data_IF_935762461061
#
_entry.id   IF_935762461061
#
_cell.length_a   1.000
_cell.length_b   1.000
_cell.length_c   1.000
_cell.angle_alpha   90.00
_cell.angle_beta   90.00
_cell.angle_gamma   90.00
#
_symmetry.space_group_name_H-M   'P 1'
#
loop_
_entity.id
_entity.type
_entity.pdbx_description
1 polymer ?
#
# COMPACT_ATOMS: atom_id res chain seq x y z
N UNK A 1 14.39 -38.11 42.19
CA UNK A 1 14.14 -38.36 40.79
C UNK A 1 12.88 -37.68 41.18
N UNK A 2 13.24 -36.14 40.53
CA UNK A 2 11.81 -35.36 40.40
C UNK A 2 10.92 -35.53 39.71
N UNK A 3 9.80 -35.76 39.76
CA UNK A 3 8.76 -35.78 38.64
C UNK A 3 8.63 -34.86 37.64
N UNK A 4 8.61 -35.40 36.47
CA UNK A 4 8.58 -34.34 34.92
C UNK A 4 7.39 -33.73 34.93
N UNK A 5 6.49 -33.77 35.60
CA UNK A 5 4.74 -33.29 35.28
C UNK A 5 5.57 -31.63 36.61
N UNK A 6 6.49 -31.43 37.36
CA UNK A 6 6.73 -29.90 38.10
C UNK A 6 7.20 -29.07 37.24
N UNK A 7 8.49 -29.61 36.44
CA UNK A 7 9.00 -28.79 35.60
C UNK A 7 8.30 -28.24 34.24
N UNK A 8 7.52 -29.20 33.51
CA UNK A 8 6.87 -28.53 32.70
C UNK A 8 5.69 -27.76 32.84
N UNK A 9 5.07 -27.28 34.31
CA UNK A 9 4.18 -26.32 34.83
C UNK A 9 5.11 -25.09 35.03
N UNK A 10 6.59 -25.71 35.51
CA UNK A 10 7.05 -23.65 35.83
C UNK A 10 7.48 -23.68 34.85
N UNK A 11 7.59 -24.26 33.57
CA UNK A 11 8.43 -23.52 32.42
C UNK A 11 7.48 -23.23 31.37
N UNK A 12 5.74 -23.71 31.39
CA UNK A 12 4.74 -23.37 30.99
C UNK A 12 4.30 -21.80 31.75
N UNK A 13 4.67 -21.40 32.82
CA UNK A 13 3.86 -20.38 33.86
C UNK A 13 5.30 -19.50 33.66
N UNK A 14 6.40 -19.57 33.41
CA UNK A 14 7.57 -19.00 33.05
C UNK A 14 7.03 -18.36 31.52
N UNK A 15 6.84 -19.00 30.65
CA UNK A 15 6.88 -18.80 29.12
C UNK A 15 5.62 -18.04 28.97
N UNK A 16 4.35 -18.15 30.13
CA UNK A 16 3.39 -17.49 30.21
C UNK A 16 3.28 -16.03 30.55
N UNK A 17 4.74 -15.95 31.51
CA UNK A 17 5.11 -14.75 32.43
C UNK A 17 5.94 -13.79 31.40
N UNK A 18 6.82 -14.53 30.64
CA UNK A 18 7.82 -13.78 29.50
C UNK A 18 6.60 -13.36 28.41
N UNK A 19 5.45 -14.25 28.08
CA UNK A 19 4.58 -13.51 26.79
C UNK A 19 4.13 -12.88 27.67
N UNK A 20 4.12 -12.43 28.44
CA UNK A 20 3.09 -11.11 29.10
C UNK A 20 4.21 -9.88 29.55
N UNK A 21 5.44 -10.60 29.77
CA UNK A 21 6.29 -8.98 29.96
C UNK A 21 7.42 -8.46 28.85
N UNK A 22 6.69 -9.66 27.71
CA UNK A 22 7.73 -8.92 26.24
C UNK A 22 6.59 -7.83 25.71
N UNK A 23 6.82 -6.72 25.98
CA UNK A 23 6.34 -5.97 25.13
C UNK A 23 6.23 -6.41 23.51
N UNK A 24 4.89 -6.88 23.74
CA UNK A 24 4.48 -6.87 22.19
C UNK A 24 4.76 -5.46 21.63
N UNK A 25 5.15 -5.54 20.33
CA UNK A 25 4.53 -3.77 20.19
C UNK A 25 3.09 -3.94 20.00
N UNK A 26 2.28 -3.34 20.49
CA UNK A 26 1.26 -2.90 20.61
C UNK A 26 0.76 -1.82 19.46
N UNK A 27 0.71 -2.39 18.28
CA UNK A 27 0.38 -1.47 17.24
C UNK A 27 0.28 0.12 17.93
N UNK A 28 1.03 0.83 17.81
CA UNK A 28 0.78 2.39 18.34
C UNK A 28 -0.65 2.51 17.78
N UNK A 29 -1.50 2.96 19.03
CA UNK A 29 -2.90 3.70 18.19
C UNK A 29 -1.85 5.32 18.21
N UNK A 30 -1.81 5.60 17.25
CA UNK A 30 -1.17 6.89 16.88
C UNK A 30 -2.31 7.02 16.26
N UNK A 31 -2.14 8.60 16.79
CA UNK A 31 -4.02 9.61 16.78
C UNK A 31 -4.35 9.40 15.36
N UNK A 32 -5.92 9.23 15.34
CA UNK A 32 -6.28 8.62 13.88
C UNK A 32 -6.05 9.48 12.94
N UNK A 33 -5.36 10.50 12.71
CA UNK A 33 -5.17 11.11 11.60
C UNK A 33 -4.50 10.70 10.76
N UNK A 34 -4.66 10.14 9.68
CA UNK A 34 -3.63 10.02 8.22
C UNK A 34 -3.29 8.18 8.50
N UNK A 35 -4.18 7.20 8.94
CA UNK A 35 -4.75 5.56 8.21
C UNK A 35 -4.82 6.03 6.41
N UNK A 36 -4.01 5.87 5.34
CA UNK A 36 -4.40 5.99 4.18
C UNK A 36 -5.46 4.96 3.95
N UNK A 37 -6.26 5.40 2.73
CA UNK A 37 -7.45 4.55 2.75
C UNK A 37 -6.32 3.21 1.91
N UNK A 38 -7.01 1.56 2.18
CA UNK A 38 -6.25 0.59 1.23
C UNK A 38 -7.30 0.28 0.10
N UNK A 39 -6.50 -0.15 -0.84
CA UNK A 39 -7.11 -0.61 -2.04
C UNK A 39 -7.47 -2.40 -2.20
N UNK A 40 -8.31 -2.74 -3.00
CA UNK A 40 -8.65 -4.24 -3.00
C UNK A 40 -7.16 -4.86 -2.79
N UNK A 41 -6.07 -4.54 -2.83
CA UNK A 41 -4.66 -6.00 -2.85
C UNK A 41 -4.19 -5.15 -1.37
N UNK A 42 -4.70 -4.33 -0.81
CA UNK A 42 -4.39 -4.43 0.60
C UNK A 42 -3.29 -3.39 0.43
N UNK A 43 -3.02 -2.26 -0.49
CA UNK A 43 -1.91 -0.92 -0.29
C UNK A 43 -2.68 0.08 -0.30
N UNK A 44 -1.59 0.87 0.63
CA UNK A 44 -2.21 2.23 0.45
C UNK A 44 -2.59 2.77 -0.37
N UNK A 45 -3.75 4.15 -0.12
CA UNK A 45 -4.03 4.54 -1.39
C UNK A 45 -3.37 6.04 -1.29
N UNK A 46 -2.73 6.47 -2.05
CA UNK A 46 -2.17 8.26 -1.72
C UNK A 46 -3.14 9.13 -2.37
N UNK A 47 -3.88 8.29 -3.62
CA UNK A 47 -4.64 10.05 -3.99
C UNK A 47 -5.80 8.88 -4.89
N UNK A 48 -7.25 9.88 -5.01
CA UNK A 48 -8.03 9.63 -5.98
C UNK A 48 -8.23 11.14 -6.61
N UNK A 49 -8.09 10.43 -8.20
CA UNK A 49 -8.58 11.43 -8.92
C UNK A 49 -9.26 11.32 -10.37
N UNK A 50 -10.10 12.35 -10.58
CA UNK A 50 -11.01 12.04 -11.74
C UNK A 50 -10.44 11.89 -13.37
N UNK A 51 -10.12 11.39 -13.87
CA UNK A 51 -10.17 11.27 -15.31
C UNK A 51 -10.81 11.21 -16.42
N UNK A 52 -11.29 12.03 -17.01
CA UNK A 52 -12.41 12.21 -17.57
C UNK A 52 -13.93 12.05 -16.43
N UNK A 53 -14.68 10.96 -16.88
CA UNK A 53 -15.63 10.56 -15.95
C UNK A 53 -15.49 9.55 -14.73
N UNK A 54 -14.21 9.05 -15.14
CA UNK A 54 -14.00 8.00 -14.08
C UNK A 54 -13.12 8.29 -13.08
N UNK A 55 -13.10 7.75 -11.82
CA UNK A 55 -12.45 7.52 -10.45
C UNK A 55 -11.47 7.05 -10.63
N UNK A 56 -10.21 7.44 -10.98
CA UNK A 56 -8.90 6.20 -10.65
C UNK A 56 -8.19 6.42 -9.11
N UNK A 57 -7.67 5.61 -8.14
CA UNK A 57 -7.21 5.53 -7.51
C UNK A 57 -5.36 5.12 -7.68
N UNK A 58 -5.21 5.86 -6.92
CA UNK A 58 -3.59 5.52 -7.18
C UNK A 58 -2.42 5.01 -5.64
N UNK A 59 -2.70 3.63 -5.65
CA UNK A 59 -2.44 3.14 -4.51
C UNK A 59 -0.67 2.48 -4.68
N UNK A 60 0.22 2.68 -3.69
CA UNK A 60 1.51 2.51 -3.28
C UNK A 60 1.99 1.55 -3.34
N UNK A 61 3.22 0.72 -3.95
CA UNK A 61 3.20 -0.54 -4.34
C UNK A 61 4.73 0.20 -3.16
N UNK A 62 4.67 -0.27 -1.54
CA UNK A 62 5.96 -0.17 -0.97
C UNK A 62 7.06 -1.17 -1.29
N UNK A 63 7.75 0.02 -0.89
CA UNK A 63 9.34 -0.45 -1.69
C UNK A 63 9.07 -0.01 -3.07
N UNK A 64 8.88 -0.06 -4.08
CA UNK A 64 8.67 0.06 -5.32
C UNK A 64 8.18 1.61 -5.56
N UNK A 65 8.63 2.25 -6.68
CA UNK A 65 8.90 3.61 -7.55
C UNK A 65 7.63 3.31 -8.51
N UNK A 66 6.66 2.75 -8.19
CA UNK A 66 5.69 2.94 -8.86
C UNK A 66 4.27 2.43 -7.94
N UNK A 67 3.11 2.72 -9.05
CA UNK A 67 1.98 2.88 -8.43
C UNK A 67 0.70 1.62 -9.06
N UNK A 68 0.34 1.21 -8.55
CA UNK A 68 -0.90 0.56 -9.00
C UNK A 68 -2.34 1.53 -8.97
N UNK A 69 -2.75 0.90 -10.44
CA UNK A 69 -3.85 1.81 -10.54
C UNK A 69 -5.07 1.27 -10.86
N UNK A 70 -6.56 1.53 -9.93
CA UNK A 70 -7.40 1.22 -9.95
C UNK A 70 -8.95 1.95 -10.29
N UNK A 71 -10.06 1.30 -10.48
CA UNK A 71 -10.73 2.14 -10.68
C UNK A 71 -11.49 1.88 -9.01
N UNK A 72 -12.59 2.63 -8.64
CA UNK A 72 -13.11 2.65 -7.68
C UNK A 72 -14.41 1.80 -8.15
N UNK A 73 -15.27 2.26 -9.01
CA UNK A 73 -16.51 1.92 -9.38
C UNK A 73 -17.03 1.35 -10.72
N UNK A 74 -15.75 0.53 -11.14
CA UNK A 74 -15.77 -0.29 -12.27
C UNK A 74 -15.42 -1.65 -12.10
N UNK A 75 -15.41 -2.68 -12.62
CA UNK A 75 -15.12 -3.87 -12.86
C UNK A 75 -14.84 -4.66 -14.05
N UNK A 76 -13.74 -5.10 -14.68
CA UNK A 76 -12.32 -5.42 -13.58
C UNK A 76 -11.78 -3.75 -12.94
N UNK A 77 -11.34 -3.98 -11.68
CA UNK A 77 -10.82 -2.79 -11.20
C UNK A 77 -9.97 -2.23 -11.73
N UNK A 78 -8.24 -3.31 -11.77
CA UNK A 78 -7.10 -2.95 -12.14
C UNK A 78 -7.43 -2.06 -13.11
N UNK A 79 -6.62 -1.16 -13.83
CA UNK A 79 -5.87 -0.96 -14.93
C UNK A 79 -4.44 -1.26 -15.08
N UNK A 80 -3.64 -1.08 -14.45
CA UNK A 80 -2.30 -1.42 -14.59
C UNK A 80 -1.80 -0.25 -13.71
N UNK A 81 -0.52 -0.53 -13.88
CA UNK A 81 1.06 0.35 -13.06
C UNK A 81 1.68 1.56 -14.03
N UNK A 82 1.54 2.95 -12.99
CA UNK A 82 2.72 4.08 -13.48
C UNK A 82 4.02 3.85 -13.04
N UNK A 83 4.95 3.19 -13.48
CA UNK A 83 6.61 2.87 -13.58
C UNK A 83 7.54 3.97 -13.09
N UNK A 84 8.81 4.00 -13.26
CA UNK A 84 9.76 5.10 -13.26
C UNK A 84 9.51 6.40 -12.69
N UNK A 85 8.35 6.62 -11.85
CA UNK A 85 8.30 7.57 -11.15
C UNK A 85 9.49 8.81 -10.45
N UNK A 86 10.48 8.17 -10.48
CA UNK A 86 11.45 8.83 -9.85
C UNK A 86 12.83 9.60 -11.15
N UNK A 87 12.15 9.27 -12.59
CA UNK A 87 12.96 9.40 -13.76
C UNK A 87 12.00 10.68 -14.38
N UNK A 88 12.33 11.46 -15.28
CA UNK A 88 11.63 12.30 -15.92
C UNK A 88 10.68 11.67 -16.88
N UNK A 89 10.61 10.43 -17.35
CA UNK A 89 9.82 9.67 -18.37
C UNK A 89 9.04 8.63 -17.49
N UNK A 90 8.24 8.72 -16.90
CA UNK A 90 7.15 7.92 -16.23
C UNK A 90 6.52 6.99 -17.45
N UNK A 91 6.34 5.36 -16.77
CA UNK A 91 5.36 5.10 -18.10
C UNK A 91 4.24 4.17 -17.53
N UNK A 92 3.12 4.26 -17.78
CA UNK A 92 2.14 3.44 -17.85
C UNK A 92 2.21 1.91 -17.93
N UNK A 93 1.81 0.97 -17.83
CA UNK A 93 1.96 -0.51 -18.22
C UNK A 93 0.52 -0.85 -17.60
N UNK A 94 -0.08 -1.31 -18.98
CA UNK A 94 -1.50 -1.97 -18.98
C UNK A 94 -1.55 -3.44 -18.58
N UNK A 95 -2.00 -3.67 -17.54
CA UNK A 95 -2.33 -5.16 -17.04
C UNK A 95 -3.94 -5.71 -17.57
N UNK A 96 -4.49 -4.52 -17.41
CA UNK A 96 -5.82 -5.05 -17.71
C UNK A 96 -6.43 -5.05 -19.15
N UNK A 97 -6.91 -6.21 -19.63
CA UNK A 97 -6.70 -6.10 -21.38
C UNK A 97 -8.46 -5.12 -21.63
N UNK A 98 -9.06 -5.66 -20.83
CA UNK A 98 -11.01 -4.51 -20.47
C UNK A 98 -10.79 -3.48 -20.79
N UNK A 99 -9.33 -2.43 -20.35
CA UNK A 99 -8.84 -1.28 -20.31
C UNK A 99 -7.87 -0.61 -21.39
N UNK A 100 -7.58 -1.55 -21.80
CA UNK A 100 -7.01 -0.79 -22.72
C UNK A 100 -6.78 0.06 -23.81
N UNK A 101 -8.21 -0.07 -24.60
CA UNK A 101 -8.24 1.46 -25.39
C UNK A 101 -8.52 2.50 -24.08
N UNK A 102 -9.74 2.66 -23.08
CA UNK A 102 -9.38 3.87 -22.33
C UNK A 102 -8.39 4.38 -21.91
N UNK A 103 -7.21 3.30 -21.57
CA UNK A 103 -5.89 3.96 -20.84
C UNK A 103 -5.05 4.25 -21.41
N UNK A 104 -4.52 3.96 -22.99
CA UNK A 104 -4.09 4.27 -24.06
C UNK A 104 -4.23 5.61 -24.41
N UNK A 105 -5.66 6.21 -24.75
CA UNK A 105 -6.39 7.58 -24.17
C UNK A 105 -6.02 8.19 -23.61
N UNK A 106 -5.87 7.80 -22.17
CA UNK A 106 -5.68 9.02 -21.17
C UNK A 106 -4.22 8.87 -20.14
N UNK A 107 -3.36 8.09 -21.51
CA UNK A 107 -1.97 7.70 -20.74
C UNK A 107 -1.24 8.85 -20.00
N UNK A 108 -1.10 10.00 -21.17
CA UNK A 108 -0.39 11.11 -20.47
C UNK A 108 -1.06 11.57 -19.12
N UNK A 109 -2.33 11.55 -18.78
CA UNK A 109 -2.81 12.21 -17.72
C UNK A 109 -2.76 11.05 -17.10
N UNK A 110 -3.35 10.00 -16.86
CA UNK A 110 -2.37 8.82 -15.73
C UNK A 110 -1.25 9.37 -15.21
N UNK A 111 0.06 9.45 -16.31
CA UNK A 111 1.02 9.59 -16.03
C UNK A 111 1.55 10.91 -15.21
N UNK A 112 1.23 12.22 -15.55
CA UNK A 112 1.05 13.16 -15.24
C UNK A 112 0.58 13.04 -13.71
N UNK A 113 -0.39 12.70 -13.62
CA UNK A 113 -1.02 12.72 -12.05
C UNK A 113 -0.27 11.70 -11.12
N UNK A 114 -0.21 10.75 -11.58
CA UNK A 114 0.89 9.68 -10.90
C UNK A 114 2.37 10.69 -10.41
N UNK A 115 3.11 11.36 -11.43
CA UNK A 115 4.12 11.80 -11.41
C UNK A 115 4.08 12.78 -9.92
N UNK A 116 2.99 13.61 -10.52
CA UNK A 116 2.17 15.16 -8.96
C UNK A 116 2.36 14.32 -7.63
N UNK A 117 1.30 12.88 -7.71
CA UNK A 117 1.40 12.35 -6.29
C UNK A 117 2.58 11.58 -5.81
N UNK A 118 3.29 11.21 -6.19
CA UNK A 118 4.82 10.57 -6.15
C UNK A 118 5.87 11.89 -5.63
N UNK A 119 5.49 13.13 -6.47
CA UNK A 119 6.74 14.31 -6.26
C UNK A 119 5.84 15.44 -4.27
N UNK A 120 4.40 14.99 -4.53
CA UNK A 120 3.88 15.58 -3.45
C UNK A 120 4.22 14.32 -1.62
N UNK A 121 4.24 13.28 -2.54
CA UNK A 121 5.03 12.50 -1.10
C UNK A 121 5.68 12.44 -0.48
N UNK A 122 7.36 11.74 -1.68
CA UNK A 122 8.00 11.79 -1.72
C UNK A 122 9.35 12.90 -1.26
N UNK A 123 8.62 14.35 -0.88
CA UNK A 123 8.85 15.54 -0.52
C UNK A 123 10.25 14.79 0.61
N UNK A 124 11.22 14.70 0.77
CA UNK A 124 12.48 14.38 1.06
C UNK A 124 12.54 15.15 2.32
N UNK A 125 12.56 14.46 3.44
CA UNK A 125 13.18 14.62 5.12
C UNK A 125 14.93 15.18 4.97
N UNK A 126 15.31 16.40 4.47
CA UNK A 126 15.97 17.07 4.50
C UNK A 126 16.82 16.71 6.01
N UNK A 127 17.45 15.85 5.71
CA UNK A 127 18.78 15.41 7.04
C UNK A 127 19.65 16.53 7.49
#
# INVERSE_FOLDING_TARGET
MIPDRYTTRRIRARYIQALQAIPLPVRRADPPDAFLPIDLAGLPVLATEAIGERLVQYSLVVGQTRFRLTFIDTHPALIGHVINLETPSPRLVIAEPFHTEWALTNELALAAHATRIWKDHTRTCNR
#
